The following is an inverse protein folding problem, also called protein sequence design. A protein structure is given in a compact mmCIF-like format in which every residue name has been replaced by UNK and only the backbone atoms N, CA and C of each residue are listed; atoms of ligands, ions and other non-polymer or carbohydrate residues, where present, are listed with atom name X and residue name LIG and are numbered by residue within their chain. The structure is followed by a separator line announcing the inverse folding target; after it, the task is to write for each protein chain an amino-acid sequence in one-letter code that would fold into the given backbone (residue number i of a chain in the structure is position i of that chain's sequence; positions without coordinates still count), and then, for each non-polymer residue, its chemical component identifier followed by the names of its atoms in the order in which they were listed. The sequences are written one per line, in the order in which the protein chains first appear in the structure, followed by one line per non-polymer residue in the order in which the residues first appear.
data_IF_276566563542
#
_entry.id   IF_276566563542
#
_cell.length_a   1.000
_cell.length_b   1.000
_cell.length_c   1.000
_cell.angle_alpha   90.00
_cell.angle_beta   90.00
_cell.angle_gamma   90.00
#
_symmetry.space_group_name_H-M   'P 1'
#
loop_
_entity.id
_entity.type
_entity.pdbx_description
1 polymer ?
#
# COMPACT_ATOMS: atom_id res chain seq x y z
N UNK A 1 34.30 -23.11 29.55
CA UNK A 1 32.91 -22.47 29.67
C UNK A 1 32.85 -20.94 29.53
N UNK A 2 34.41 -20.38 29.32
CA UNK A 2 34.14 -19.21 28.77
C UNK A 2 33.46 -19.11 27.06
N UNK A 3 33.76 -20.13 26.35
CA UNK A 3 33.33 -20.61 24.68
C UNK A 3 32.07 -20.16 24.57
N UNK A 4 31.37 -20.85 25.35
CA UNK A 4 29.41 -21.16 24.88
C UNK A 4 28.99 -19.35 25.55
N UNK A 5 30.08 -18.47 26.44
CA UNK A 5 29.25 -17.39 26.87
C UNK A 5 29.74 -16.43 25.93
N UNK A 6 30.65 -16.23 25.29
CA UNK A 6 31.46 -15.56 23.87
C UNK A 6 30.41 -16.07 22.58
N UNK A 7 30.23 -17.41 22.28
CA UNK A 7 29.04 -17.46 21.30
C UNK A 7 28.07 -17.01 21.52
N UNK A 8 27.15 -17.13 22.66
CA UNK A 8 25.81 -16.09 22.93
C UNK A 8 26.02 -14.91 23.46
N UNK A 9 26.90 -14.38 23.21
CA UNK A 9 27.18 -12.40 23.04
C UNK A 9 27.36 -11.99 22.16
N UNK A 10 27.77 -13.03 21.32
CA UNK A 10 28.12 -12.81 19.56
C UNK A 10 26.51 -13.14 18.93
N UNK A 11 26.47 -13.79 19.27
CA UNK A 11 24.58 -14.68 18.67
C UNK A 11 24.05 -13.16 18.92
N UNK A 12 23.37 -12.70 20.05
CA UNK A 12 22.88 -11.70 20.63
C UNK A 12 22.93 -10.35 19.69
N UNK A 13 23.99 -9.69 19.50
CA UNK A 13 24.31 -8.89 18.79
C UNK A 13 23.93 -9.16 17.49
N UNK A 14 24.42 -9.78 16.75
CA UNK A 14 23.75 -10.26 15.65
C UNK A 14 22.27 -10.74 15.31
N UNK A 15 21.67 -10.83 16.15
CA UNK A 15 20.21 -11.59 16.37
C UNK A 15 19.15 -9.82 16.42
N UNK A 16 19.85 -8.37 16.89
CA UNK A 16 19.23 -7.54 17.37
C UNK A 16 19.27 -6.70 16.02
N UNK A 17 20.32 -6.43 15.06
CA UNK A 17 20.70 -6.06 14.03
C UNK A 17 19.93 -6.72 12.50
N UNK A 18 19.96 -8.08 12.79
CA UNK A 18 19.24 -8.94 11.79
C UNK A 18 17.45 -8.47 12.12
N UNK A 19 17.38 -8.41 13.02
CA UNK A 19 15.37 -8.36 13.46
C UNK A 19 15.10 -6.78 13.21
N UNK A 20 15.88 -5.53 13.53
CA UNK A 20 15.73 -4.45 12.67
C UNK A 20 15.98 -4.14 11.30
N UNK A 21 17.04 -4.84 10.76
CA UNK A 21 16.85 -5.14 9.36
C UNK A 21 15.51 -5.48 8.54
N UNK A 22 15.21 -6.65 9.19
CA UNK A 22 13.83 -7.67 8.52
C UNK A 22 12.71 -6.66 9.15
N UNK A 23 12.63 -6.17 10.38
CA UNK A 23 11.76 -5.36 10.09
C UNK A 23 10.87 -4.30 9.31
N UNK A 24 12.08 -3.25 8.45
CA UNK A 24 12.20 -2.22 7.82
C UNK A 24 12.39 -3.23 6.38
N UNK A 25 12.93 -4.48 5.88
CA UNK A 25 12.71 -4.96 4.77
C UNK A 25 11.01 -5.38 4.56
N UNK A 26 10.66 -6.03 5.73
CA UNK A 26 8.79 -6.04 5.45
C UNK A 26 8.07 -4.71 5.18
N UNK A 27 8.39 -4.25 6.20
CA UNK A 27 7.68 -2.25 5.67
C UNK A 27 7.74 -2.31 4.18
N UNK A 28 8.92 -2.23 3.60
CA UNK A 28 9.42 -2.02 2.07
C UNK A 28 8.90 -2.71 0.92
N UNK A 29 8.79 -3.90 1.58
CA UNK A 29 7.65 -5.30 1.04
C UNK A 29 6.58 -4.69 0.35
N UNK A 30 5.65 -4.40 2.14
CA UNK A 30 4.44 -3.92 1.92
C UNK A 30 4.36 -2.58 0.80
N UNK A 31 5.22 -1.54 1.12
CA UNK A 31 4.97 -0.46 0.43
C UNK A 31 5.20 -0.56 -1.32
N UNK A 32 6.27 -1.74 -1.67
CA UNK A 32 6.38 -2.33 -2.91
C UNK A 32 5.23 -2.64 -3.39
N UNK A 33 3.77 -3.76 -2.83
CA UNK A 33 2.82 -3.98 -3.32
C UNK A 33 1.74 -3.22 -3.26
N UNK A 34 1.85 -2.27 -2.42
CA UNK A 34 0.88 -1.09 -2.70
C UNK A 34 1.01 -0.31 -3.86
N UNK A 35 2.47 0.08 -4.10
CA UNK A 35 3.36 0.65 -5.33
C UNK A 35 2.41 0.17 -6.62
N UNK A 36 3.17 -1.11 -6.86
CA UNK A 36 2.48 -2.13 -7.95
C UNK A 36 0.83 -2.47 -7.60
N UNK A 37 -0.07 -2.39 -6.66
CA UNK A 37 -1.55 -2.56 -6.89
C UNK A 37 -2.05 -1.25 -7.60
N UNK A 38 -1.78 -0.21 -6.83
CA UNK A 38 -1.96 1.06 -6.98
C UNK A 38 -1.97 0.99 -8.96
N UNK A 39 -0.89 1.07 -9.45
CA UNK A 39 -0.33 1.00 -10.88
C UNK A 39 -1.32 0.43 -11.14
N UNK A 40 -1.72 -0.44 -10.99
CA UNK A 40 -2.34 -1.86 -11.69
C UNK A 40 -4.07 -1.26 -11.29
N UNK A 41 -4.34 -0.36 -10.68
CA UNK A 41 -5.44 0.19 -10.73
C UNK A 41 -5.94 1.10 -11.63
N UNK A 42 -4.91 1.99 -11.39
CA UNK A 42 -4.86 3.12 -12.68
C UNK A 42 -4.68 2.43 -14.30
N UNK A 43 -4.64 1.43 -14.31
CA UNK A 43 -4.19 0.86 -15.70
C UNK A 43 -5.38 0.61 -16.10
N UNK A 44 -5.90 -0.50 -15.07
CA UNK A 44 -7.47 -0.54 -15.26
C UNK A 44 -8.42 0.16 -15.74
N UNK A 45 -8.30 1.44 -14.16
CA UNK A 45 -9.28 2.61 -14.28
C UNK A 45 -8.95 3.50 -16.10
N UNK A 46 -7.26 3.24 -16.60
CA UNK A 46 -7.03 4.05 -18.17
C UNK A 46 -8.31 3.14 -18.68
N UNK A 47 -7.87 1.62 -19.18
CA UNK A 47 -8.19 0.87 -19.73
C UNK A 47 -10.05 0.89 -19.78
N UNK A 48 -10.86 1.07 -19.17
CA UNK A 48 -12.09 1.60 -18.93
C UNK A 48 -12.33 3.00 -19.31
N UNK A 49 -11.49 3.84 -19.51
CA UNK A 49 -11.80 4.98 -19.88
C UNK A 49 -11.94 4.97 -21.43
N UNK A 50 -10.84 4.27 -21.76
CA UNK A 50 -10.91 4.40 -23.57
C UNK A 50 -11.92 3.55 -23.88
N UNK A 51 -12.28 2.45 -23.05
CA UNK A 51 -13.86 1.16 -23.88
C UNK A 51 -14.97 2.29 -23.56
N UNK A 52 -15.36 3.36 -22.90
CA UNK A 52 -16.68 3.37 -22.03
C UNK A 52 -16.59 4.81 -22.44
N UNK A 53 -15.52 5.58 -22.75
CA UNK A 53 -15.46 6.99 -22.98
C UNK A 53 -15.53 7.99 -21.54
N UNK A 54 -15.87 6.64 -20.43
CA UNK A 54 -15.84 7.91 -18.99
C UNK A 54 -14.85 6.75 -17.90
N UNK A 55 -14.52 7.37 -16.45
CA UNK A 55 -14.22 6.37 -16.01
C UNK A 55 -15.40 5.82 -14.89
N UNK A 56 -15.03 4.59 -14.46
CA UNK A 56 -16.58 3.55 -13.70
C UNK A 56 -16.60 4.72 -12.50
N UNK A 57 -17.59 4.63 -12.62
CA UNK A 57 -18.61 4.92 -10.65
C UNK A 57 -18.56 4.25 -9.72
N UNK A 58 -18.08 4.87 -8.48
CA UNK A 58 -17.77 3.92 -7.78
C UNK A 58 -18.79 3.39 -7.08
N UNK A 59 -19.42 2.36 -6.24
CA UNK A 59 -20.39 1.40 -5.83
C UNK A 59 -21.00 2.05 -5.32
N UNK A 60 -20.48 3.35 -4.45
CA UNK A 60 -21.10 4.49 -3.25
C UNK A 60 -21.09 5.74 -3.77
N UNK A 61 -21.11 5.96 -4.71
CA UNK A 61 -21.66 7.26 -5.23
C UNK A 61 -21.93 8.17 -4.75
N UNK A 62 -21.68 9.35 -4.32
CA UNK A 62 -22.25 10.80 -3.44
C UNK A 62 -22.58 11.96 -4.20
N UNK A 63 -23.59 12.20 -4.72
CA UNK A 63 -23.99 13.37 -5.72
C UNK A 63 -23.53 14.26 -4.32
N UNK A 64 -23.37 15.43 -4.70
CA UNK A 64 -23.05 16.72 -4.16
C UNK A 64 -23.98 18.02 -4.34
N UNK A 65 -25.36 18.38 -4.02
CA UNK A 65 -26.56 18.97 -4.30
C UNK A 65 -26.04 20.56 -3.92
N UNK A 66 -26.15 21.49 -4.52
CA UNK A 66 -26.61 22.73 -4.17
C UNK A 66 -27.67 23.26 -4.24
N UNK A 67 -28.81 23.99 -2.96
CA UNK A 67 -29.63 24.19 -2.90
C UNK A 67 -30.38 22.86 -2.96
N UNK A 68 -30.83 21.81 -2.57
CA UNK A 68 -31.12 20.64 -2.81
C UNK A 68 -31.92 20.28 -4.52
N UNK A 69 -31.46 20.91 -5.51
CA UNK A 69 -32.24 20.76 -6.63
C UNK A 69 -30.99 21.32 -7.85
N UNK A 70 -30.02 20.93 -7.64
CA UNK A 70 -28.78 21.50 -8.83
C UNK A 70 -27.51 20.40 -8.33
N UNK A 71 -27.72 19.39 -9.07
CA UNK A 71 -26.40 18.75 -8.63
C UNK A 71 -25.20 18.94 -9.43
N UNK A 72 -24.31 19.45 -8.55
CA UNK A 72 -22.57 20.47 -9.01
C UNK A 72 -22.23 19.60 -8.98
N UNK A 73 -21.67 18.30 -8.69
CA UNK A 73 -20.99 16.85 -8.41
C UNK A 73 -21.77 16.15 -8.49
N UNK A 74 -21.01 14.71 -9.38
CA UNK A 74 -21.28 13.18 -9.04
C UNK A 74 -20.04 12.37 -9.83
N UNK A 75 -19.73 11.60 -8.76
CA UNK A 75 -18.47 11.22 -8.22
C UNK A 75 -18.33 9.38 -9.56
#
# INVERSE_FOLDING_TARGET
MIELIVAIGILAVLLTIAFFSFSQYSRYSRDSVRITDLKSVKTALELYEIDAGKYPRPDNSKEVTFNFNTVVWDQ
#
